data_IF_217192786245
#
_entry.id   IF_217192786245
#
_cell.length_a   1.000
_cell.length_b   1.000
_cell.length_c   1.000
_cell.angle_alpha   90.00
_cell.angle_beta   90.00
_cell.angle_gamma   90.00
#
_symmetry.space_group_name_H-M   'P 1'
#
loop_
_entity.id
_entity.type
_entity.pdbx_description
1 polymer ?
2 non-polymer ?
3 water ?
#
# COMPACT_ATOMS: atom_id res chain seq x y z
N UNK A 8 -16.19 -0.20 11.15
CA UNK A 8 -15.18 -1.01 11.81
C UNK A 8 -14.02 -1.35 10.87
N UNK A 9 -12.82 -1.55 11.38
CA UNK A 9 -11.70 -1.83 10.47
C UNK A 9 -11.67 -3.26 9.91
N UNK A 10 -11.58 -3.40 8.59
CA UNK A 10 -11.40 -4.71 8.00
C UNK A 10 -9.94 -4.83 7.59
N UNK A 11 -9.27 -5.87 8.06
CA UNK A 11 -7.86 -6.08 7.73
C UNK A 11 -7.68 -7.29 6.81
N UNK A 12 -7.06 -7.08 5.66
CA UNK A 12 -6.84 -8.18 4.72
C UNK A 12 -5.40 -8.69 4.79
N UNK A 13 -5.28 -9.94 5.21
CA UNK A 13 -3.99 -10.57 5.36
C UNK A 13 -3.71 -11.44 4.13
N UNK A 14 -2.68 -11.08 3.37
CA UNK A 14 -2.26 -11.88 2.24
C UNK A 14 -1.26 -12.92 2.72
N UNK A 15 -1.71 -14.14 2.97
CA UNK A 15 -0.84 -15.12 3.62
C UNK A 15 0.17 -15.75 2.68
N UNK A 16 1.41 -15.87 3.17
CA UNK A 16 2.48 -16.46 2.39
C UNK A 16 2.33 -17.98 2.29
N UNK A 17 2.96 -18.57 1.27
CA UNK A 17 2.79 -19.99 0.94
C UNK A 17 2.84 -20.96 2.12
N UNK A 18 3.97 -20.97 2.82
CA UNK A 18 4.17 -21.89 3.93
C UNK A 18 3.96 -21.25 5.28
N UNK A 19 2.91 -20.43 5.38
CA UNK A 19 2.60 -19.70 6.60
C UNK A 19 2.32 -20.62 7.78
N UNK A 20 2.94 -20.34 8.92
CA UNK A 20 2.66 -21.08 10.14
C UNK A 20 1.67 -20.31 11.02
N UNK A 21 0.45 -20.83 11.13
CA UNK A 21 -0.60 -20.19 11.93
C UNK A 21 -0.16 -19.95 13.37
N UNK A 22 -0.68 -18.91 14.00
CA UNK A 22 -0.26 -18.54 15.34
C UNK A 22 -1.41 -18.32 16.31
N UNK A 23 -1.06 -18.14 17.58
CA UNK A 23 -2.02 -17.83 18.62
C UNK A 23 -1.32 -17.03 19.72
N UNK A 24 -2.09 -16.46 20.65
CA UNK A 24 -1.52 -15.59 21.68
C UNK A 24 -0.37 -16.23 22.44
N UNK A 25 -0.39 -17.56 22.56
CA UNK A 25 0.57 -18.27 23.41
C UNK A 25 1.97 -18.32 22.80
N UNK A 26 2.08 -18.00 21.52
CA UNK A 26 3.37 -18.05 20.83
C UNK A 26 4.16 -16.74 21.00
N UNK A 27 3.65 -15.82 21.82
CA UNK A 27 4.26 -14.50 21.96
C UNK A 27 4.48 -14.08 23.41
N UNK A 28 5.70 -13.63 23.69
CA UNK A 28 6.03 -13.08 25.00
C UNK A 28 5.90 -11.56 25.01
N UNK A 29 5.15 -11.03 25.98
CA UNK A 29 5.00 -9.59 26.13
C UNK A 29 6.29 -8.96 26.63
N UNK A 30 6.75 -7.92 25.93
CA UNK A 30 7.97 -7.21 26.34
C UNK A 30 7.69 -5.82 26.91
N UNK A 31 6.86 -5.05 26.22
CA UNK A 31 6.62 -3.67 26.62
C UNK A 31 5.28 -3.16 26.10
N UNK A 32 4.76 -2.12 26.76
CA UNK A 32 3.57 -1.42 26.29
C UNK A 32 3.98 -0.01 25.89
N UNK A 33 3.62 0.39 24.67
CA UNK A 33 4.00 1.71 24.18
C UNK A 33 2.79 2.51 23.70
N UNK A 34 2.87 3.82 23.88
CA UNK A 34 1.94 4.73 23.22
C UNK A 34 2.67 5.26 22.00
N UNK A 35 2.14 4.98 20.81
CA UNK A 35 2.78 5.41 19.57
C UNK A 35 1.98 6.43 18.79
N UNK A 36 1.63 7.54 19.43
CA UNK A 36 0.93 8.62 18.77
C UNK A 36 -0.22 8.16 17.90
N UNK A 37 -0.02 8.23 16.58
CA UNK A 37 -1.07 7.89 15.62
C UNK A 37 -1.38 6.40 15.60
N UNK A 38 -0.47 5.60 16.17
CA UNK A 38 -0.68 4.15 16.18
C UNK A 38 -1.39 3.68 17.44
N UNK A 39 -1.61 4.59 18.38
CA UNK A 39 -2.24 4.23 19.64
C UNK A 39 -1.41 3.26 20.45
N UNK A 40 -2.10 2.41 21.21
CA UNK A 40 -1.43 1.46 22.09
C UNK A 40 -0.82 0.30 21.29
N UNK A 41 0.48 0.14 21.41
CA UNK A 41 1.19 -0.92 20.70
C UNK A 41 1.97 -1.76 21.71
N UNK A 42 1.80 -3.08 21.66
CA UNK A 42 2.60 -3.97 22.50
C UNK A 42 3.83 -4.44 21.76
N UNK A 43 4.98 -4.41 22.41
CA UNK A 43 6.15 -5.04 21.83
C UNK A 43 6.19 -6.47 22.33
N UNK A 44 6.28 -7.44 21.42
CA UNK A 44 6.26 -8.85 21.80
C UNK A 44 7.42 -9.60 21.12
N UNK A 45 7.71 -10.80 21.62
CA UNK A 45 8.76 -11.63 21.04
C UNK A 45 8.21 -13.00 20.67
N UNK A 46 8.44 -13.43 19.43
CA UNK A 46 7.95 -14.73 18.98
C UNK A 46 8.71 -15.80 19.75
N UNK A 47 7.99 -16.80 20.24
CA UNK A 47 8.61 -17.84 21.06
C UNK A 47 9.14 -19.03 20.24
N UNK A 48 8.35 -19.49 19.28
CA UNK A 48 8.75 -20.64 18.47
C UNK A 48 8.69 -20.37 16.95
N UNK A 49 9.03 -21.39 16.17
CA UNK A 49 8.92 -21.30 14.73
C UNK A 49 10.16 -20.74 14.03
N UNK A 50 10.05 -20.58 12.72
CA UNK A 50 11.14 -20.07 11.92
C UNK A 50 11.64 -18.73 12.44
N UNK A 51 10.71 -17.87 12.85
CA UNK A 51 11.05 -16.55 13.35
C UNK A 51 11.17 -16.48 14.87
N UNK A 52 11.49 -17.60 15.52
CA UNK A 52 11.64 -17.59 16.97
C UNK A 52 12.62 -16.50 17.41
N UNK A 53 12.27 -15.82 18.49
CA UNK A 53 13.08 -14.74 19.08
C UNK A 53 12.92 -13.38 18.39
N UNK A 54 12.19 -13.32 17.29
CA UNK A 54 11.99 -12.07 16.57
C UNK A 54 11.09 -11.12 17.37
N UNK A 55 11.46 -9.84 17.42
CA UNK A 55 10.60 -8.83 18.03
C UNK A 55 9.57 -8.32 17.04
N UNK A 56 8.34 -8.12 17.50
CA UNK A 56 7.25 -7.60 16.67
C UNK A 56 6.43 -6.59 17.44
N UNK A 57 5.70 -5.75 16.69
CA UNK A 57 4.64 -4.95 17.29
C UNK A 57 3.37 -5.76 17.27
N UNK A 58 2.50 -5.63 18.24
CA UNK A 58 1.19 -6.26 18.29
C UNK A 58 0.11 -5.22 18.54
N UNK A 59 -0.89 -5.22 17.73
CA UNK A 59 -2.07 -4.38 17.91
C UNK A 59 -3.23 -5.29 18.27
N UNK A 60 -4.05 -4.85 19.21
CA UNK A 60 -5.25 -5.59 19.56
C UNK A 60 -6.45 -4.72 19.22
N UNK A 61 -7.25 -5.18 18.28
CA UNK A 61 -8.38 -4.39 17.80
C UNK A 61 -9.66 -4.99 18.35
N UNK A 62 -10.44 -4.15 19.02
CA UNK A 62 -11.64 -4.61 19.72
C UNK A 62 -12.73 -5.07 18.75
N UNK A 63 -13.02 -4.24 17.76
CA UNK A 63 -14.06 -4.57 16.80
C UNK A 63 -13.54 -4.41 15.37
N UNK A 64 -12.89 -5.46 14.88
CA UNK A 64 -12.35 -5.46 13.53
C UNK A 64 -12.60 -6.81 12.89
N UNK A 65 -12.71 -6.83 11.56
CA UNK A 65 -12.88 -8.08 10.84
C UNK A 65 -11.58 -8.45 10.13
N UNK A 66 -11.38 -9.75 9.97
CA UNK A 66 -10.20 -10.28 9.31
C UNK A 66 -10.58 -11.01 8.05
N UNK A 67 -9.92 -10.66 6.95
CA UNK A 67 -10.07 -11.38 5.70
C UNK A 67 -8.72 -11.97 5.36
N UNK A 68 -8.69 -13.26 5.02
CA UNK A 68 -7.44 -13.92 4.66
C UNK A 68 -7.46 -14.35 3.21
N UNK A 69 -6.41 -13.97 2.48
CA UNK A 69 -6.36 -14.20 1.05
C UNK A 69 -5.05 -14.87 0.67
N UNK A 70 -5.10 -15.75 -0.32
CA UNK A 70 -3.89 -16.37 -0.85
C UNK A 70 -3.13 -15.42 -1.76
N UNK A 71 -1.81 -15.53 -1.73
CA UNK A 71 -0.99 -14.84 -2.72
C UNK A 71 -1.04 -15.63 -4.02
N UNK A 72 -0.74 -14.97 -5.14
CA UNK A 72 -0.64 -15.69 -6.41
C UNK A 72 0.71 -16.39 -6.48
N UNK A 73 0.76 -17.59 -7.02
CA UNK A 73 2.00 -18.35 -7.04
C UNK A 73 2.93 -17.86 -8.16
N UNK A 79 11.67 -21.73 -6.05
CA UNK A 79 12.61 -21.96 -4.95
C UNK A 79 11.93 -21.80 -3.59
N UNK A 80 12.50 -22.47 -2.59
CA UNK A 80 12.01 -22.36 -1.22
C UNK A 80 12.71 -21.20 -0.51
N UNK A 81 12.09 -20.02 -0.55
CA UNK A 81 12.70 -18.81 -0.02
C UNK A 81 12.16 -18.42 1.36
N UNK A 82 13.07 -18.08 2.26
CA UNK A 82 12.70 -17.42 3.52
C UNK A 82 12.68 -15.91 3.26
N UNK A 83 11.61 -15.24 3.69
CA UNK A 83 11.50 -13.80 3.45
C UNK A 83 12.50 -12.99 4.28
N UNK A 84 12.98 -11.90 3.68
CA UNK A 84 13.77 -10.93 4.40
C UNK A 84 13.11 -9.55 4.29
N UNK A 85 13.63 -8.59 5.04
CA UNK A 85 13.05 -7.26 5.10
C UNK A 85 13.32 -6.39 3.87
N UNK A 86 12.31 -5.65 3.46
CA UNK A 86 12.42 -4.68 2.39
C UNK A 86 12.37 -3.28 3.01
N UNK A 87 13.23 -2.39 2.53
CA UNK A 87 13.37 -1.07 3.14
C UNK A 87 12.09 -0.24 3.19
N UNK A 88 11.15 -0.51 2.28
CA UNK A 88 9.97 0.36 2.17
C UNK A 88 8.64 -0.37 2.35
N UNK A 89 8.66 -1.47 3.09
CA UNK A 89 7.46 -2.24 3.40
C UNK A 89 7.40 -2.60 4.88
N UNK A 90 6.21 -2.50 5.48
CA UNK A 90 5.96 -3.13 6.77
C UNK A 90 4.98 -4.27 6.57
N UNK A 91 5.28 -5.39 7.22
CA UNK A 91 4.54 -6.62 7.01
C UNK A 91 3.65 -6.97 8.18
N UNK A 92 2.51 -7.55 7.83
CA UNK A 92 1.64 -8.25 8.76
C UNK A 92 2.06 -9.72 8.76
N UNK A 93 2.63 -10.17 9.87
CA UNK A 93 3.13 -11.53 9.96
C UNK A 93 2.09 -12.52 10.42
N UNK A 94 1.27 -12.11 11.38
CA UNK A 94 0.19 -12.96 11.87
C UNK A 94 -1.05 -12.14 12.17
N UNK A 95 -2.21 -12.75 11.95
CA UNK A 95 -3.47 -12.13 12.31
C UNK A 95 -4.42 -13.22 12.75
N UNK A 96 -4.90 -13.11 13.98
CA UNK A 96 -5.77 -14.14 14.53
C UNK A 96 -6.78 -13.56 15.50
N UNK A 97 -7.93 -14.21 15.61
CA UNK A 97 -9.02 -13.70 16.42
C UNK A 97 -9.23 -14.55 17.67
N UNK A 98 -9.62 -13.89 18.77
CA UNK A 98 -10.02 -14.61 19.97
C UNK A 98 -11.37 -14.12 20.41
N UNK A 99 -11.60 -14.14 21.73
CA UNK A 99 -12.86 -13.68 22.31
C UNK A 99 -13.17 -12.23 21.95
N UNK A 100 -13.60 -12.02 20.72
CA UNK A 100 -13.99 -10.70 20.24
C UNK A 100 -12.85 -9.73 19.96
N UNK A 101 -11.63 -10.25 19.82
CA UNK A 101 -10.50 -9.37 19.55
C UNK A 101 -9.66 -9.82 18.36
N UNK A 102 -9.20 -8.85 17.58
CA UNK A 102 -8.31 -9.15 16.46
C UNK A 102 -6.88 -8.77 16.81
N UNK A 103 -6.00 -9.77 16.86
CA UNK A 103 -4.58 -9.54 17.13
C UNK A 103 -3.83 -9.40 15.81
N UNK A 104 -3.07 -8.32 15.66
CA UNK A 104 -2.18 -8.17 14.51
C UNK A 104 -0.73 -8.17 14.98
N UNK A 105 0.08 -9.05 14.39
CA UNK A 105 1.51 -9.10 14.69
C UNK A 105 2.22 -8.48 13.49
N UNK A 106 2.89 -7.36 13.71
CA UNK A 106 3.42 -6.53 12.62
C UNK A 106 4.91 -6.24 12.81
N UNK A 107 5.59 -5.85 11.74
CA UNK A 107 6.92 -5.26 11.90
C UNK A 107 6.83 -4.11 12.90
N UNK A 108 7.77 -4.04 13.83
CA UNK A 108 7.83 -2.91 14.74
C UNK A 108 8.29 -1.68 13.95
N UNK A 109 7.54 -0.58 14.08
CA UNK A 109 7.83 0.64 13.35
C UNK A 109 7.92 1.80 14.33
N UNK A 110 9.10 1.97 14.93
CA UNK A 110 9.32 2.99 15.94
C UNK A 110 9.02 4.38 15.41
N UNK A 111 8.14 5.10 16.11
CA UNK A 111 7.82 6.47 15.75
C UNK A 111 7.16 6.63 14.39
N UNK A 112 6.52 5.58 13.90
CA UNK A 112 5.83 5.65 12.62
C UNK A 112 4.68 6.64 12.61
N UNK A 113 4.30 7.10 11.41
CA UNK A 113 3.14 7.96 11.27
C UNK A 113 2.45 7.69 9.93
N UNK A 114 1.39 8.43 9.66
CA UNK A 114 0.55 8.20 8.48
C UNK A 114 0.94 9.13 7.34
N UNK A 115 0.96 8.61 6.11
CA UNK A 115 1.23 9.48 4.98
C UNK A 115 0.16 10.56 4.90
N UNK A 116 -1.09 10.17 5.15
CA UNK A 116 -2.21 11.11 5.10
C UNK A 116 -1.96 12.32 6.01
N UNK A 117 -1.45 12.06 7.20
CA UNK A 117 -1.16 13.13 8.16
C UNK A 117 -0.16 14.13 7.59
N UNK A 118 0.66 13.66 6.65
CA UNK A 118 1.67 14.52 6.03
C UNK A 118 1.11 15.23 4.80
N UNK A 119 0.27 14.52 4.04
CA UNK A 119 -0.32 15.08 2.84
C UNK A 119 -1.30 16.20 3.18
N UNK A 120 -1.92 16.11 4.36
CA UNK A 120 -2.84 17.16 4.81
C UNK A 120 -2.10 18.42 5.24
N UNK A 121 -0.83 18.27 5.62
CA UNK A 121 -0.04 19.38 6.15
C UNK A 121 0.80 20.13 5.11
N UNK A 122 1.10 19.48 3.99
CA UNK A 122 2.04 20.05 3.03
C UNK A 122 1.43 20.14 1.63
N UNK A 123 2.05 20.99 0.81
CA UNK A 123 1.73 21.09 -0.60
C UNK A 123 2.90 20.46 -1.35
N UNK A 124 2.67 19.30 -1.96
CA UNK A 124 3.73 18.60 -2.67
C UNK A 124 4.04 19.26 -4.01
N UNK A 125 5.32 19.37 -4.31
CA UNK A 125 5.76 19.72 -5.64
C UNK A 125 6.09 18.45 -6.43
N UNK A 126 6.37 18.61 -7.71
CA UNK A 126 6.78 17.45 -8.50
C UNK A 126 8.05 16.80 -7.95
N UNK A 127 8.98 17.63 -7.48
CA UNK A 127 10.21 17.12 -6.89
C UNK A 127 9.94 16.26 -5.65
N UNK A 128 9.03 16.71 -4.80
CA UNK A 128 8.66 15.95 -3.61
C UNK A 128 8.08 14.60 -3.99
N UNK A 129 7.15 14.64 -4.94
CA UNK A 129 6.41 13.46 -5.34
C UNK A 129 7.33 12.39 -5.95
N UNK A 130 8.35 12.83 -6.68
CA UNK A 130 9.32 11.91 -7.27
C UNK A 130 9.92 11.00 -6.21
N UNK A 131 10.25 11.58 -5.06
CA UNK A 131 10.87 10.79 -4.00
C UNK A 131 9.88 9.76 -3.48
N UNK A 132 8.69 10.22 -3.08
CA UNK A 132 7.75 9.31 -2.44
C UNK A 132 7.28 8.23 -3.41
N UNK A 133 6.96 8.63 -4.64
CA UNK A 133 6.52 7.65 -5.62
C UNK A 133 7.62 6.64 -5.97
N UNK A 134 8.88 7.07 -5.95
CA UNK A 134 9.98 6.17 -6.29
C UNK A 134 10.12 5.08 -5.24
N UNK A 135 10.04 5.46 -3.96
CA UNK A 135 10.07 4.48 -2.87
C UNK A 135 8.85 3.59 -2.93
N UNK A 136 7.68 4.17 -3.18
CA UNK A 136 6.44 3.40 -3.31
C UNK A 136 6.52 2.40 -4.49
N UNK A 137 7.12 2.81 -5.60
CA UNK A 137 7.26 1.93 -6.76
C UNK A 137 8.10 0.70 -6.41
N UNK A 138 9.20 0.91 -5.70
CA UNK A 138 10.02 -0.21 -5.29
C UNK A 138 9.24 -1.15 -4.39
N UNK A 139 8.52 -0.57 -3.42
CA UNK A 139 7.72 -1.38 -2.50
C UNK A 139 6.64 -2.17 -3.23
N UNK A 140 5.87 -1.50 -4.08
CA UNK A 140 4.77 -2.14 -4.76
C UNK A 140 5.23 -3.29 -5.65
N UNK A 141 6.32 -3.08 -6.38
CA UNK A 141 6.85 -4.11 -7.25
C UNK A 141 7.32 -5.29 -6.44
N UNK A 142 7.90 -5.03 -5.27
CA UNK A 142 8.35 -6.12 -4.42
C UNK A 142 7.15 -6.96 -3.98
N UNK A 143 6.07 -6.29 -3.59
CA UNK A 143 4.85 -7.01 -3.20
C UNK A 143 4.32 -7.84 -4.37
N UNK A 144 4.40 -7.30 -5.57
CA UNK A 144 4.00 -8.05 -6.76
C UNK A 144 4.82 -9.34 -6.91
N UNK A 145 6.12 -9.22 -6.68
CA UNK A 145 6.99 -10.39 -6.73
C UNK A 145 6.63 -11.43 -5.68
N UNK A 146 6.08 -10.96 -4.56
CA UNK A 146 5.64 -11.86 -3.49
C UNK A 146 4.27 -12.45 -3.80
N UNK A 147 3.64 -12.01 -4.88
CA UNK A 147 2.31 -12.50 -5.26
C UNK A 147 1.13 -11.72 -4.68
N UNK A 148 1.38 -10.49 -4.27
CA UNK A 148 0.31 -9.67 -3.71
C UNK A 148 -0.21 -8.74 -4.80
N UNK A 149 -1.53 -8.69 -4.93
CA UNK A 149 -2.17 -7.73 -5.81
C UNK A 149 -3.08 -6.88 -4.92
N UNK A 150 -2.85 -5.58 -4.93
CA UNK A 150 -3.52 -4.67 -4.01
C UNK A 150 -5.00 -4.43 -4.33
N UNK A 151 -5.30 -4.15 -5.58
CA UNK A 151 -6.68 -3.91 -6.03
C UNK A 151 -7.14 -2.46 -5.80
N UNK A 152 -7.06 -1.99 -4.56
CA UNK A 152 -7.43 -0.61 -4.24
C UNK A 152 -6.40 0.06 -3.35
N UNK A 153 -5.13 -0.12 -3.70
CA UNK A 153 -4.04 0.62 -3.09
C UNK A 153 -4.45 2.08 -2.89
N UNK A 154 -4.27 2.60 -1.69
CA UNK A 154 -4.71 3.95 -1.36
C UNK A 154 -3.84 4.56 -0.28
N UNK A 155 -4.02 5.86 -0.02
CA UNK A 155 -3.11 6.54 0.91
C UNK A 155 -3.13 5.93 2.32
N UNK A 156 -4.27 5.37 2.75
CA UNK A 156 -4.36 4.65 4.02
C UNK A 156 -3.37 3.48 4.12
N UNK A 157 -2.88 2.99 2.97
CA UNK A 157 -1.90 1.91 2.96
C UNK A 157 -0.47 2.39 3.12
N UNK A 158 -0.29 3.70 3.20
CA UNK A 158 1.04 4.28 3.16
C UNK A 158 1.40 4.91 4.48
N UNK A 159 2.47 4.41 5.08
CA UNK A 159 2.98 4.96 6.33
C UNK A 159 4.33 5.63 6.08
N UNK A 160 4.83 6.31 7.10
CA UNK A 160 6.16 6.90 7.07
C UNK A 160 6.88 6.44 8.32
N UNK A 161 8.14 6.07 8.18
CA UNK A 161 8.96 5.71 9.34
C UNK A 161 9.53 6.94 10.03
N UNK A 162 10.33 6.73 11.07
CA UNK A 162 10.79 7.85 11.89
C UNK A 162 11.71 8.77 11.12
N UNK A 163 12.28 8.27 10.02
CA UNK A 163 13.17 9.05 9.18
C UNK A 163 12.46 9.73 8.02
N UNK A 164 11.18 9.42 7.83
CA UNK A 164 10.39 10.07 6.79
C UNK A 164 10.32 9.27 5.50
N UNK A 165 10.83 8.04 5.52
CA UNK A 165 10.74 7.16 4.35
C UNK A 165 9.40 6.42 4.29
N UNK A 166 9.05 6.01 3.08
CA UNK A 166 7.82 5.28 2.82
C UNK A 166 7.88 3.89 3.48
N UNK A 167 6.78 3.51 4.13
CA UNK A 167 6.54 2.11 4.49
C UNK A 167 5.15 1.76 3.99
N UNK A 168 5.09 1.00 2.90
CA UNK A 168 3.83 0.51 2.35
C UNK A 168 3.42 -0.72 3.16
N UNK A 169 2.17 -0.75 3.61
CA UNK A 169 1.70 -1.94 4.33
C UNK A 169 1.49 -3.08 3.33
N UNK A 170 1.85 -4.30 3.72
CA UNK A 170 1.61 -5.45 2.85
C UNK A 170 0.23 -6.07 3.08
N UNK A 171 -0.58 -5.40 3.90
CA UNK A 171 -1.93 -5.84 4.23
C UNK A 171 -2.97 -4.80 3.83
N UNK A 172 -4.17 -5.29 3.55
CA UNK A 172 -5.26 -4.40 3.16
C UNK A 172 -5.89 -3.77 4.39
N UNK A 173 -6.39 -2.56 4.22
CA UNK A 173 -7.04 -1.84 5.31
C UNK A 173 -8.22 -1.03 4.79
N UNK A 174 -9.41 -1.33 5.32
CA UNK A 174 -10.62 -0.65 4.88
C UNK A 174 -11.65 -0.53 5.99
N UNK A 175 -12.70 0.26 5.73
CA UNK A 175 -13.78 0.47 6.68
C UNK A 175 -15.08 -0.15 6.13
N UNK A 176 -15.61 -1.12 6.87
CA UNK A 176 -16.84 -1.79 6.46
C UNK A 176 -17.91 -1.66 7.53
N UNK A 177 -19.16 -1.49 7.09
CA UNK A 177 -20.28 -1.35 8.01
C UNK A 177 -20.92 -2.70 8.32
N UNK A 181 -28.64 -5.50 8.27
CA UNK A 181 -29.49 -5.53 7.09
C UNK A 181 -28.66 -5.60 5.82
N UNK A 182 -27.43 -5.12 5.96
CA UNK A 182 -26.52 -4.96 4.84
C UNK A 182 -25.68 -6.22 4.62
N UNK A 183 -25.67 -6.71 3.39
CA UNK A 183 -24.90 -7.91 3.05
C UNK A 183 -23.41 -7.63 3.03
N UNK A 184 -22.61 -8.61 3.47
CA UNK A 184 -21.17 -8.47 3.51
C UNK A 184 -20.54 -8.88 2.18
N UNK A 185 -19.37 -8.33 1.89
CA UNK A 185 -18.65 -8.62 0.64
C UNK A 185 -17.25 -9.09 0.95
N UNK A 186 -16.76 -10.04 0.16
CA UNK A 186 -15.39 -10.52 0.36
C UNK A 186 -14.38 -9.43 0.01
N UNK A 187 -14.75 -8.59 -0.96
CA UNK A 187 -13.89 -7.47 -1.33
C UNK A 187 -14.68 -6.17 -1.42
N UNK A 188 -14.41 -5.26 -0.49
CA UNK A 188 -14.99 -3.93 -0.53
C UNK A 188 -13.86 -2.93 -0.67
N UNK A 189 -13.72 -2.35 -1.86
CA UNK A 189 -12.60 -1.45 -2.11
C UNK A 189 -13.02 -0.01 -2.31
N UNK A 190 -12.10 0.89 -2.06
CA UNK A 190 -12.34 2.31 -2.29
C UNK A 190 -12.32 2.57 -3.79
N UNK A 191 -13.50 2.85 -4.34
CA UNK A 191 -13.68 2.92 -5.78
C UNK A 191 -12.74 3.90 -6.48
N UNK A 192 -12.48 5.03 -5.83
CA UNK A 192 -11.70 6.10 -6.47
C UNK A 192 -10.32 5.62 -6.92
N UNK A 193 -9.81 4.54 -6.32
CA UNK A 193 -8.45 4.08 -6.61
C UNK A 193 -8.42 2.83 -7.46
N UNK A 194 -9.59 2.34 -7.87
CA UNK A 194 -9.67 1.10 -8.64
C UNK A 194 -9.57 1.33 -10.14
N UNK A 195 -8.83 0.45 -10.82
CA UNK A 195 -8.72 0.49 -12.28
C UNK A 195 -10.05 0.06 -12.89
N UNK A 196 -10.24 0.38 -14.18
CA UNK A 196 -11.45 -0.03 -14.92
C UNK A 196 -11.69 -1.54 -14.88
N UNK A 197 -10.64 -2.34 -15.11
CA UNK A 197 -10.80 -3.79 -15.12
C UNK A 197 -11.11 -4.37 -13.74
N UNK A 198 -10.83 -3.61 -12.69
CA UNK A 198 -11.15 -4.06 -11.35
C UNK A 198 -12.61 -3.73 -11.04
N UNK A 199 -13.03 -2.54 -11.45
CA UNK A 199 -14.41 -2.11 -11.32
C UNK A 199 -15.33 -3.01 -12.12
N UNK A 200 -14.82 -3.56 -13.22
CA UNK A 200 -15.60 -4.43 -14.09
C UNK A 200 -15.83 -5.81 -13.49
N UNK A 201 -14.96 -6.21 -12.57
CA UNK A 201 -15.00 -7.56 -12.01
C UNK A 201 -14.84 -8.59 -13.11
N UNK A 202 -14.10 -8.21 -14.16
CA UNK A 202 -13.94 -9.05 -15.34
C UNK A 202 -12.66 -9.87 -15.29
N UNK A 203 -11.83 -9.59 -14.29
CA UNK A 203 -10.52 -10.20 -14.20
C UNK A 203 -9.47 -9.11 -14.29
N UNK A 204 -8.34 -9.32 -13.61
CA UNK A 204 -7.30 -8.31 -13.60
C UNK A 204 -5.99 -8.94 -13.14
N UNK A 205 -4.91 -8.17 -13.28
CA UNK A 205 -3.61 -8.62 -12.81
C UNK A 205 -2.96 -7.52 -11.98
N UNK A 206 -1.67 -7.66 -11.75
CA UNK A 206 -0.96 -6.66 -10.96
C UNK A 206 -0.91 -5.32 -11.69
N UNK A 207 -1.14 -5.31 -13.00
CA UNK A 207 -1.20 -4.05 -13.73
C UNK A 207 -2.32 -3.11 -13.24
N UNK A 208 -3.33 -3.68 -12.58
CA UNK A 208 -4.36 -2.85 -11.98
C UNK A 208 -3.77 -1.90 -10.94
N UNK A 209 -2.74 -2.37 -10.26
CA UNK A 209 -2.15 -1.59 -9.17
C UNK A 209 -1.35 -0.39 -9.71
N UNK A 210 -0.87 -0.47 -10.94
CA UNK A 210 -0.16 0.66 -11.53
C UNK A 210 -1.11 1.80 -11.89
N UNK A 211 -2.35 1.47 -12.24
CA UNK A 211 -3.39 2.48 -12.35
C UNK A 211 -3.56 3.19 -11.00
N UNK A 212 -3.69 2.41 -9.93
CA UNK A 212 -3.87 2.98 -8.59
C UNK A 212 -2.67 3.85 -8.23
N UNK A 213 -1.49 3.39 -8.60
CA UNK A 213 -0.26 4.17 -8.44
C UNK A 213 -0.39 5.55 -9.11
N UNK A 214 -0.92 5.58 -10.33
CA UNK A 214 -1.23 6.83 -11.02
C UNK A 214 -2.24 7.69 -10.28
N UNK A 215 -3.26 7.07 -9.70
CA UNK A 215 -4.23 7.84 -8.92
C UNK A 215 -3.54 8.47 -7.71
N UNK A 216 -2.68 7.70 -7.04
CA UNK A 216 -1.93 8.22 -5.91
C UNK A 216 -1.09 9.41 -6.35
N UNK A 217 -0.41 9.28 -7.47
CA UNK A 217 0.44 10.33 -8.02
C UNK A 217 -0.36 11.59 -8.32
N UNK A 218 -1.49 11.42 -9.00
CA UNK A 218 -2.38 12.53 -9.34
C UNK A 218 -2.83 13.26 -8.08
N UNK A 219 -3.25 12.51 -7.07
CA UNK A 219 -3.72 13.09 -5.82
C UNK A 219 -2.60 13.82 -5.05
N UNK A 220 -1.39 13.27 -5.07
CA UNK A 220 -0.26 13.91 -4.42
C UNK A 220 0.02 15.25 -5.07
N UNK A 221 -0.02 15.26 -6.40
CA UNK A 221 0.33 16.46 -7.18
C UNK A 221 -0.75 17.54 -7.15
N UNK A 222 -2.02 17.13 -7.07
CA UNK A 222 -3.10 18.09 -7.24
C UNK A 222 -3.97 18.28 -6.00
N UNK A 223 -3.90 17.36 -5.06
CA UNK A 223 -4.74 17.41 -3.88
C UNK A 223 -6.16 16.99 -4.19
N UNK A 224 -6.40 16.53 -5.42
CA UNK A 224 -7.72 16.04 -5.82
C UNK A 224 -7.63 14.65 -6.43
N UNK A 225 -8.76 13.98 -6.54
CA UNK A 225 -8.81 12.70 -7.24
C UNK A 225 -9.20 12.89 -8.71
N UNK A 226 -8.61 12.08 -9.61
CA UNK A 226 -8.87 12.26 -11.04
C UNK A 226 -10.27 11.82 -11.47
N UNK A 227 -10.82 10.81 -10.82
CA UNK A 227 -12.14 10.29 -11.15
C UNK A 227 -13.01 10.21 -9.91
N UNK A 228 -13.98 11.12 -9.85
CA UNK A 228 -14.80 11.28 -8.65
C UNK A 228 -16.21 11.70 -9.01
N UNK A 229 -17.19 10.87 -8.64
CA UNK A 229 -18.59 11.18 -8.86
C UNK A 229 -19.28 11.55 -7.56
N UNK A 230 -20.59 11.77 -7.63
CA UNK A 230 -21.37 12.09 -6.45
C UNK A 230 -21.59 10.83 -5.62
N UNK A 231 -21.63 9.69 -6.28
CA UNK A 231 -21.80 8.41 -5.60
C UNK A 231 -20.97 7.32 -6.27
N UNK A 232 -20.89 6.17 -5.62
CA UNK A 232 -20.08 5.06 -6.13
C UNK A 232 -20.44 4.75 -7.58
N UNK A 233 -21.74 4.69 -7.86
CA UNK A 233 -22.22 4.39 -9.20
C UNK A 233 -21.64 5.34 -10.25
N UNK A 234 -21.63 6.63 -9.96
CA UNK A 234 -21.16 7.63 -10.91
C UNK A 234 -19.64 7.57 -11.07
N UNK A 235 -18.94 7.42 -9.94
CA UNK A 235 -17.48 7.33 -9.98
C UNK A 235 -17.05 6.16 -10.85
N UNK A 236 -17.77 5.04 -10.75
CA UNK A 236 -17.48 3.87 -11.55
C UNK A 236 -17.64 4.17 -13.04
N UNK A 237 -18.67 4.93 -13.39
CA UNK A 237 -18.90 5.28 -14.79
C UNK A 237 -17.78 6.17 -15.31
N UNK A 238 -17.30 7.07 -14.46
CA UNK A 238 -16.22 7.99 -14.83
C UNK A 238 -14.89 7.25 -15.03
N UNK A 239 -14.60 6.29 -14.15
CA UNK A 239 -13.40 5.47 -14.28
C UNK A 239 -13.42 4.70 -15.61
N UNK A 240 -14.61 4.26 -16.00
CA UNK A 240 -14.77 3.50 -17.24
C UNK A 240 -14.80 4.37 -18.51
N UNK A 241 -15.33 5.58 -18.42
CA UNK A 241 -15.56 6.38 -19.62
C UNK A 241 -15.10 7.84 -19.58
N UNK A 242 -14.95 8.40 -18.38
CA UNK A 242 -14.62 9.81 -18.25
C UNK A 242 -13.33 10.23 -18.95
N UNK A 243 -13.38 11.38 -19.63
CA UNK A 243 -12.19 11.98 -20.21
C UNK A 243 -11.49 12.79 -19.12
N UNK A 244 -10.33 12.31 -18.67
CA UNK A 244 -9.58 13.03 -17.65
C UNK A 244 -9.06 14.36 -18.16
N UNK A 245 -9.44 15.44 -17.48
CA UNK A 245 -8.91 16.75 -17.76
C UNK A 245 -7.60 16.93 -17.02
N UNK A 246 -6.49 16.80 -17.75
CA UNK A 246 -5.16 16.84 -17.15
C UNK A 246 -4.76 18.27 -16.77
N UNK A 247 -4.48 18.49 -15.49
CA UNK A 247 -4.08 19.82 -15.02
C UNK A 247 -2.87 20.36 -15.78
N UNK A 248 -3.05 21.49 -16.44
CA UNK A 248 -2.00 22.05 -17.30
C UNK A 248 -0.79 22.57 -16.53
N UNK A 249 -0.92 22.74 -15.21
CA UNK A 249 0.21 23.25 -14.44
C UNK A 249 1.28 22.16 -14.29
N UNK A 250 0.89 20.92 -14.56
CA UNK A 250 1.81 19.79 -14.44
C UNK A 250 2.84 19.78 -15.58
N UNK A 251 4.05 19.34 -15.26
CA UNK A 251 5.12 19.29 -16.26
C UNK A 251 4.78 18.31 -17.37
N UNK A 252 5.44 18.44 -18.53
CA UNK A 252 5.19 17.49 -19.62
C UNK A 252 5.48 16.07 -19.15
N UNK A 253 6.53 15.91 -18.37
CA UNK A 253 6.94 14.59 -17.90
C UNK A 253 5.89 13.99 -16.96
N UNK A 254 5.37 14.81 -16.04
CA UNK A 254 4.31 14.33 -15.13
C UNK A 254 3.07 13.96 -15.92
N UNK A 255 2.71 14.82 -16.88
CA UNK A 255 1.52 14.56 -17.68
C UNK A 255 1.66 13.26 -18.47
N UNK A 256 2.86 13.04 -19.02
CA UNK A 256 3.14 11.85 -19.81
C UNK A 256 2.99 10.60 -18.96
N UNK A 257 3.63 10.61 -17.81
CA UNK A 257 3.54 9.45 -16.91
C UNK A 257 2.09 9.16 -16.53
N UNK A 258 1.32 10.18 -16.17
CA UNK A 258 -0.07 9.97 -15.82
C UNK A 258 -0.90 9.40 -16.98
N UNK A 259 -0.71 9.94 -18.18
CA UNK A 259 -1.44 9.44 -19.34
C UNK A 259 -1.14 7.96 -19.60
N UNK A 260 0.12 7.58 -19.37
CA UNK A 260 0.54 6.21 -19.65
C UNK A 260 0.06 5.26 -18.57
N UNK A 261 -0.08 5.76 -17.34
CA UNK A 261 -0.66 4.95 -16.27
C UNK A 261 -2.18 4.85 -16.33
N UNK A 262 -2.83 5.84 -16.95
CA UNK A 262 -4.29 5.89 -16.99
C UNK A 262 -4.87 5.33 -18.29
N UNK A 263 -4.08 4.51 -18.99
CA UNK A 263 -4.62 3.73 -20.10
C UNK A 263 -5.67 2.76 -19.55
N UNK A 264 -6.85 2.75 -20.15
CA UNK A 264 -7.94 1.90 -19.69
C UNK A 264 -7.74 0.43 -20.03
N UNK A 265 -7.14 0.15 -21.18
CA UNK A 265 -6.83 -1.23 -21.55
C UNK A 265 -5.51 -1.63 -20.90
N UNK A 266 -5.57 -2.48 -19.88
CA UNK A 266 -4.37 -2.76 -19.10
C UNK A 266 -3.19 -3.21 -19.94
N UNK A 267 -3.45 -3.79 -21.12
CA UNK A 267 -2.38 -4.24 -21.99
C UNK A 267 -1.50 -3.08 -22.48
N UNK A 268 -2.08 -1.88 -22.49
CA UNK A 268 -1.38 -0.70 -23.00
C UNK A 268 -0.78 0.17 -21.89
N UNK A 269 -1.05 -0.20 -20.65
CA UNK A 269 -0.70 0.61 -19.50
C UNK A 269 0.77 0.47 -19.13
N UNK A 270 1.43 1.58 -18.79
CA UNK A 270 2.82 1.55 -18.36
C UNK A 270 2.91 0.64 -17.14
N UNK A 271 3.89 -0.25 -17.15
CA UNK A 271 4.09 -1.19 -16.05
C UNK A 271 3.46 -2.54 -16.33
N UNK A 272 2.70 -2.65 -17.41
CA UNK A 272 2.05 -3.93 -17.73
C UNK A 272 2.89 -4.86 -18.61
N UNK A 273 3.95 -4.33 -19.22
CA UNK A 273 4.85 -5.13 -20.03
C UNK A 273 5.68 -6.12 -19.24
N UNK A 274 6.45 -6.98 -19.94
CA UNK A 274 7.29 -7.97 -19.26
C UNK A 274 8.24 -7.35 -18.24
N UNK A 275 8.74 -6.15 -18.52
CA UNK A 275 9.67 -5.53 -17.58
C UNK A 275 8.97 -4.84 -16.39
N UNK A 276 7.64 -4.79 -16.40
CA UNK A 276 6.88 -4.30 -15.26
C UNK A 276 7.33 -2.95 -14.75
N UNK A 277 7.74 -2.88 -13.48
CA UNK A 277 8.09 -1.61 -12.85
C UNK A 277 9.23 -0.91 -13.58
N UNK A 278 10.05 -1.65 -14.31
CA UNK A 278 11.16 -1.02 -15.03
C UNK A 278 10.65 0.00 -16.04
N UNK A 279 9.47 -0.26 -16.60
CA UNK A 279 8.86 0.68 -17.56
C UNK A 279 8.61 2.03 -16.91
N UNK A 280 8.26 2.00 -15.64
CA UNK A 280 8.03 3.20 -14.86
C UNK A 280 9.35 3.84 -14.41
N UNK A 281 10.30 3.01 -13.97
CA UNK A 281 11.59 3.49 -13.51
C UNK A 281 12.36 4.21 -14.61
N UNK A 282 12.10 3.80 -15.85
CA UNK A 282 12.79 4.34 -17.03
C UNK A 282 12.11 5.60 -17.54
N UNK A 283 10.95 5.94 -16.98
CA UNK A 283 10.20 7.08 -17.51
C UNK A 283 10.93 8.38 -17.20
N UNK A 284 10.82 9.36 -18.10
CA UNK A 284 11.50 10.64 -17.89
C UNK A 284 11.17 11.33 -16.55
N UNK A 285 9.95 11.14 -16.07
CA UNK A 285 9.57 11.74 -14.79
C UNK A 285 10.56 11.35 -13.69
N UNK A 286 11.07 10.13 -13.74
CA UNK A 286 11.98 9.64 -12.70
C UNK A 286 13.47 9.71 -13.07
N UNK A 287 13.80 10.48 -14.11
CA UNK A 287 15.17 10.46 -14.63
C UNK A 287 16.25 10.83 -13.61
N UNK A 288 15.89 11.61 -12.59
CA UNK A 288 16.88 12.05 -11.59
C UNK A 288 17.11 11.03 -10.47
N UNK A 289 16.28 10.00 -10.42
CA UNK A 289 16.39 9.03 -9.33
C UNK A 289 17.48 8.00 -9.53
N UNK A 290 18.37 7.88 -8.55
CA UNK A 290 19.34 6.79 -8.49
C UNK A 290 18.69 5.68 -7.67
N UNK A 291 18.22 4.64 -8.36
CA UNK A 291 17.44 3.57 -7.72
C UNK A 291 18.23 2.74 -6.73
N UNK A 292 19.53 2.60 -6.94
CA UNK A 292 20.36 1.88 -5.98
C UNK A 292 20.55 2.67 -4.68
N UNK A 293 20.89 3.96 -4.80
CA UNK A 293 20.98 4.84 -3.63
C UNK A 293 19.66 4.89 -2.89
N UNK A 294 18.57 4.95 -3.65
CA UNK A 294 17.23 4.99 -3.06
C UNK A 294 16.97 3.77 -2.20
N UNK A 295 17.24 2.60 -2.77
CA UNK A 295 17.01 1.35 -2.07
C UNK A 295 17.84 1.24 -0.79
N UNK A 296 19.05 1.80 -0.84
CA UNK A 296 19.92 1.79 0.33
C UNK A 296 19.54 2.86 1.35
N UNK A 297 18.46 3.57 1.08
CA UNK A 297 17.97 4.61 1.99
C UNK A 297 18.98 5.74 2.17
N UNK A 298 19.69 6.05 1.10
CA UNK A 298 20.72 7.09 1.10
C UNK A 298 20.24 8.39 0.46
N UNK A 299 18.94 8.48 0.16
CA UNK A 299 18.36 9.73 -0.31
C UNK A 299 17.40 10.26 0.76
N UNK A 300 17.57 11.53 1.15
CA UNK A 300 16.75 12.10 2.22
C UNK A 300 15.37 12.53 1.73
N UNK A 301 14.33 12.24 2.54
CA UNK A 301 12.96 12.64 2.21
C UNK A 301 12.80 14.16 2.23
N UNK A 302 11.89 14.67 1.41
CA UNK A 302 11.65 16.12 1.33
C UNK A 302 11.06 16.67 2.63
N UNK A 303 10.32 15.82 3.34
CA UNK A 303 9.70 16.23 4.60
C UNK A 303 10.14 15.33 5.75
N UNK A 304 10.59 15.95 6.84
CA UNK A 304 11.04 15.21 8.01
C UNK A 304 10.09 15.42 9.19
N UNK A 305 9.45 14.34 9.62
CA UNK A 305 8.51 14.40 10.75
C UNK A 305 9.22 14.21 12.08
#
# INVERSE_FOLDING_TARGET
GAMGSIKEIAITHHVKEGHEKADPSQFELLKVLGQGSFGKVFLVKKISGSDARQLYAMKVLKKATLKVRDRVRTKMERDILVEVNHPFIVKLHYAFQTEGKLYLILDFLRGGDLFTRLSKEVMFTEEDVKFYLAELALALDHLHSLGIIYRDLKPENILLDEEGHIKLTDFGLSKESIDHEKKAYSFCGTVEYMAPEVVNRRGHTQSADWWSFGVLMFEMLTGTLPFQGKDRKETMTMILKAKLGMPQFLSPEAQSLLRMLFKRNPANRLGAGPDGVEEIKRHSFFSTIDWNKLYRREIHPPFKP
#
